data_IF_489670284903
#
_entry.id   IF_489670284903
#
_cell.length_a   1.000
_cell.length_b   1.000
_cell.length_c   1.000
_cell.angle_alpha   90.00
_cell.angle_beta   90.00
_cell.angle_gamma   90.00
#
_symmetry.space_group_name_H-M   'P 1'
#
loop_
_entity.id
_entity.type
_entity.pdbx_description
1 polymer ?
#
# COMPACT_ATOMS: atom_id res chain seq x y z
N UNK A 1 30.81 5.51 -22.27
CA UNK A 1 30.50 4.25 -21.54
C UNK A 1 31.94 3.97 -21.68
N UNK A 2 32.63 3.66 -20.52
CA UNK A 2 33.94 3.11 -19.95
C UNK A 2 33.80 1.73 -19.68
N UNK A 3 34.86 0.79 -20.76
CA UNK A 3 35.34 -0.41 -20.32
C UNK A 3 35.85 -0.75 -19.42
N UNK A 4 35.78 -1.11 -18.18
CA UNK A 4 36.81 -1.74 -16.88
C UNK A 4 37.43 -3.24 -17.77
N UNK A 5 38.63 -3.43 -17.64
CA UNK A 5 39.54 -4.26 -18.06
C UNK A 5 39.16 -5.66 -17.95
N UNK A 6 37.70 -5.80 -17.21
CA UNK A 6 37.15 -7.42 -16.94
C UNK A 6 35.42 -7.13 -18.14
N UNK A 7 35.68 -6.66 -19.13
CA UNK A 7 34.59 -7.01 -20.07
C UNK A 7 33.34 -6.72 -19.19
N UNK A 8 33.08 -5.92 -18.22
CA UNK A 8 32.08 -5.12 -17.35
C UNK A 8 32.07 -4.14 -17.88
N UNK A 9 30.37 -3.87 -18.26
CA UNK A 9 30.27 -2.46 -18.22
C UNK A 9 30.01 -2.04 -17.04
N UNK A 10 30.65 -0.43 -17.12
CA UNK A 10 30.34 0.27 -15.89
C UNK A 10 29.01 1.00 -16.12
N UNK A 11 28.21 0.67 -14.98
CA UNK A 11 26.90 1.67 -15.16
C UNK A 11 26.76 2.63 -13.92
N UNK A 12 27.77 3.32 -13.94
CA UNK A 12 27.92 4.40 -12.41
C UNK A 12 27.39 3.89 -11.51
N UNK A 13 27.33 2.62 -10.87
CA UNK A 13 26.46 2.51 -10.34
C UNK A 13 26.87 0.80 -9.51
N UNK A 14 27.01 0.26 -7.87
CA UNK A 14 27.40 -0.76 -7.72
C UNK A 14 26.13 -1.52 -7.94
N UNK A 15 26.42 -2.97 -8.50
CA UNK A 15 25.00 -3.82 -8.66
C UNK A 15 25.43 -5.22 -8.29
N UNK A 16 24.42 -6.08 -7.74
CA UNK A 16 24.53 -7.11 -7.14
C UNK A 16 23.55 -7.75 -8.40
N UNK A 17 24.22 -8.99 -9.68
CA UNK A 17 23.72 -9.08 -10.80
C UNK A 17 23.81 -10.78 -10.27
N UNK A 18 22.68 -11.06 -10.36
CA UNK A 18 22.27 -13.17 -10.21
C UNK A 18 21.93 -13.85 -11.78
N UNK A 19 23.19 -13.65 -12.31
CA UNK A 19 22.83 -14.48 -13.51
C UNK A 19 22.98 -16.11 -13.38
N UNK A 20 21.06 -16.88 -13.68
CA UNK A 20 21.34 -18.29 -13.90
C UNK A 20 20.43 -18.35 -15.27
N UNK A 21 20.56 -19.54 -15.90
CA UNK A 21 20.41 -20.02 -17.16
C UNK A 21 18.97 -19.30 -17.02
N UNK A 22 17.67 -19.76 -16.29
CA UNK A 22 16.29 -19.23 -16.24
C UNK A 22 16.26 -17.58 -15.67
N UNK A 23 17.11 -16.78 -15.02
CA UNK A 23 16.71 -15.67 -14.51
C UNK A 23 18.00 -15.06 -14.27
N UNK A 24 18.03 -13.77 -15.21
CA UNK A 24 19.15 -12.90 -15.33
C UNK A 24 18.34 -11.21 -14.23
N UNK A 25 18.70 -10.65 -13.56
CA UNK A 25 18.38 -9.91 -12.49
C UNK A 25 19.31 -9.27 -11.82
N UNK A 26 19.21 -7.89 -11.98
CA UNK A 26 20.15 -7.22 -11.51
C UNK A 26 19.62 -6.25 -10.57
N UNK A 27 19.93 -5.78 -9.67
CA UNK A 27 19.65 -5.02 -8.22
C UNK A 27 20.66 -3.63 -8.44
N UNK A 28 20.62 -2.48 -8.21
CA UNK A 28 21.86 -1.76 -7.42
C UNK A 28 21.65 -2.17 -5.85
N UNK A 29 23.26 -1.99 -5.40
CA UNK A 29 23.39 -2.22 -4.32
C UNK A 29 22.62 -1.23 -3.28
N UNK A 30 22.43 -0.01 -3.29
CA UNK A 30 21.74 1.01 -2.78
C UNK A 30 20.24 0.76 -2.61
N UNK A 31 19.42 0.24 -3.70
CA UNK A 31 17.91 -0.06 -3.56
C UNK A 31 18.29 -0.69 -2.59
N UNK A 32 18.65 -2.51 -2.60
CA UNK A 32 18.60 -3.48 -1.25
C UNK A 32 19.15 -2.91 -0.14
N UNK A 33 20.17 -2.56 0.26
CA UNK A 33 20.58 -1.56 1.48
C UNK A 33 19.71 -0.75 1.89
N UNK A 34 18.87 -0.24 1.33
CA UNK A 34 17.81 1.43 1.95
C UNK A 34 16.36 0.43 2.03
N UNK A 35 16.25 -0.83 1.06
CA UNK A 35 15.01 -1.12 1.40
C UNK A 35 15.38 -2.27 2.42
N UNK A 36 16.39 -3.14 3.03
CA UNK A 36 16.78 -3.58 3.91
C UNK A 36 16.52 -2.77 5.35
N UNK A 37 17.03 -1.44 5.20
CA UNK A 37 17.34 -0.74 6.28
C UNK A 37 15.90 -0.11 7.10
N UNK A 38 14.71 -0.42 5.97
CA UNK A 38 13.78 0.01 5.59
C UNK A 38 12.76 -0.59 6.05
N UNK A 39 12.76 -1.95 6.03
CA UNK A 39 12.08 -3.33 6.45
C UNK A 39 12.23 -3.08 7.92
N UNK A 40 13.85 -3.01 8.63
CA UNK A 40 14.68 -3.43 9.70
C UNK A 40 13.97 -2.18 10.60
N UNK A 41 13.65 -1.02 9.88
CA UNK A 41 12.95 0.52 10.42
C UNK A 41 11.32 -0.44 11.04
N UNK A 42 10.93 -0.22 9.91
CA UNK A 42 9.43 -0.98 10.16
C UNK A 42 8.64 -2.13 11.20
N UNK A 43 9.92 -3.27 11.37
CA UNK A 43 10.54 -4.19 11.94
C UNK A 43 10.35 -3.89 13.94
N UNK A 44 10.96 -2.90 13.87
CA UNK A 44 11.63 -2.40 14.96
C UNK A 44 10.39 -1.18 15.59
N UNK A 45 9.33 -0.98 14.65
CA UNK A 45 8.90 0.22 14.74
C UNK A 45 7.22 -1.17 14.70
N UNK A 46 6.86 -1.90 14.23
CA UNK A 46 5.70 -2.58 15.33
C UNK A 46 6.15 -3.45 15.92
N UNK A 47 7.36 -3.89 16.76
CA UNK A 47 8.26 -4.31 18.17
C UNK A 47 7.48 -3.45 19.09
N UNK A 48 8.00 -2.30 18.73
CA UNK A 48 7.84 -1.38 20.07
C UNK A 48 6.23 -1.36 20.01
N UNK A 49 5.83 -0.40 19.13
CA UNK A 49 4.28 -1.23 19.44
C UNK A 49 3.71 -1.63 20.17
N UNK A 50 4.11 -3.25 19.55
CA UNK A 50 3.78 -4.58 20.27
C UNK A 50 3.82 -4.36 22.11
N UNK A 51 4.68 -3.50 22.60
CA UNK A 51 5.31 -3.07 23.79
C UNK A 51 3.89 -1.87 24.45
N UNK A 52 3.15 -1.41 23.86
CA UNK A 52 2.42 -0.56 24.13
C UNK A 52 0.78 -1.00 24.00
N UNK A 53 0.00 -0.21 24.93
CA UNK A 53 -1.30 -0.67 25.45
C UNK A 53 -1.77 -0.62 26.13
N UNK A 54 -3.16 -0.95 26.80
CA UNK A 54 -4.02 -0.90 28.23
C UNK A 54 -3.01 -1.39 29.12
N UNK A 55 -1.97 -2.54 28.84
CA UNK A 55 -0.98 -3.75 29.82
C UNK A 55 0.16 -3.40 29.21
N UNK A 56 1.01 -2.44 29.69
CA UNK A 56 2.32 -2.19 29.48
C UNK A 56 3.36 -3.28 29.50
N UNK A 57 3.64 -3.76 28.27
CA UNK A 57 4.69 -5.02 28.52
C UNK A 57 6.16 -4.43 28.30
N UNK A 58 7.23 -5.05 29.00
CA UNK A 58 8.48 -4.28 28.63
C UNK A 58 8.75 -5.39 27.17
N UNK A 59 9.80 -4.67 26.17
CA UNK A 59 10.37 -5.20 24.99
C UNK A 59 10.95 -6.83 25.76
N UNK A 60 11.92 -6.94 26.63
CA UNK A 60 11.95 -8.44 27.16
C UNK A 60 10.77 -9.66 26.73
N UNK A 61 9.66 -8.51 28.15
CA UNK A 61 8.78 -10.10 27.92
C UNK A 61 7.95 -9.96 26.88
N UNK A 62 7.76 -8.76 25.62
CA UNK A 62 7.10 -9.06 24.46
C UNK A 62 8.07 -10.40 23.37
N UNK A 63 9.55 -10.42 23.58
CA UNK A 63 10.26 -11.48 23.09
C UNK A 63 10.02 -12.50 23.82
N UNK A 64 10.11 -12.99 25.45
CA UNK A 64 9.75 -14.39 25.80
C UNK A 64 8.39 -14.47 25.17
N UNK A 65 7.45 -13.79 25.36
CA UNK A 65 6.10 -14.23 24.91
C UNK A 65 5.75 -14.84 23.19
N UNK A 66 7.06 -14.36 22.67
CA UNK A 66 6.68 -14.42 21.24
C UNK A 66 6.95 -16.13 21.38
N UNK A 67 8.56 -16.17 22.09
CA UNK A 67 8.98 -17.48 21.88
C UNK A 67 8.18 -19.05 23.34
N UNK A 68 6.98 -18.37 23.40
CA UNK A 68 5.91 -18.80 24.43
C UNK A 68 6.56 -19.26 25.90
N UNK A 69 7.32 -18.01 25.98
CA UNK A 69 7.89 -18.03 27.57
C UNK A 69 7.38 -16.92 28.14
N UNK A 70 7.31 -17.51 29.91
CA UNK A 70 6.82 -16.45 30.48
C UNK A 70 5.50 -16.38 31.08
N UNK A 71 4.88 -15.51 31.68
CA UNK A 71 2.93 -15.23 32.29
C UNK A 71 2.18 -15.61 31.06
N UNK A 72 1.35 -16.34 31.17
CA UNK A 72 0.33 -16.96 29.97
C UNK A 72 -0.39 -15.91 29.63
N UNK A 73 -0.80 -14.64 30.75
CA UNK A 73 -1.59 -13.74 30.42
C UNK A 73 -0.81 -12.52 29.15
N UNK A 74 0.84 -12.88 29.62
CA UNK A 74 1.59 -12.14 28.47
C UNK A 74 1.70 -12.68 27.14
N UNK A 75 1.82 -14.19 27.22
CA UNK A 75 1.62 -14.49 26.19
C UNK A 75 0.47 -14.82 25.17
N UNK A 76 -0.74 -14.76 25.81
CA UNK A 76 -1.94 -14.51 25.18
C UNK A 76 -2.04 -13.39 24.84
N UNK A 77 -1.58 -12.07 25.32
CA UNK A 77 -1.86 -10.64 24.64
C UNK A 77 -0.81 -10.18 23.48
N UNK A 78 0.48 -11.09 24.05
CA UNK A 78 1.30 -10.86 22.63
C UNK A 78 0.82 -11.71 21.39
N UNK A 79 0.67 -13.18 21.39
CA UNK A 79 0.52 -14.18 20.30
C UNK A 79 -0.67 -13.63 19.95
N UNK A 80 -1.97 -13.41 20.56
CA UNK A 80 -3.41 -13.40 19.89
C UNK A 80 -3.45 -11.81 19.71
N UNK A 81 -3.37 -11.01 20.56
CA UNK A 81 -3.89 -9.77 20.12
C UNK A 81 -2.55 -8.99 19.44
N UNK A 82 -1.33 -8.72 19.99
CA UNK A 82 -0.46 -8.24 19.49
C UNK A 82 0.23 -8.25 18.06
N UNK A 83 0.36 -9.34 17.92
CA UNK A 83 1.69 -10.01 17.20
C UNK A 83 0.65 -9.69 15.95
N UNK A 84 -0.97 -10.17 15.70
CA UNK A 84 -1.61 -9.92 14.41
C UNK A 84 -1.31 -8.65 13.79
N UNK A 85 -1.58 -7.88 14.62
CA UNK A 85 -1.50 -6.34 14.40
C UNK A 85 -0.06 -6.01 14.17
N UNK A 86 0.96 -6.04 14.41
CA UNK A 86 2.53 -5.38 14.51
C UNK A 86 2.85 -6.32 12.75
N UNK A 87 2.50 -7.85 12.47
CA UNK A 87 2.90 -8.02 11.29
C UNK A 87 1.82 -7.80 10.17
N UNK A 88 0.19 -7.00 10.30
CA UNK A 88 -0.30 -6.46 9.64
C UNK A 88 0.39 -5.19 9.18
N UNK A 89 0.53 -4.36 9.99
CA UNK A 89 1.17 -3.31 9.79
C UNK A 89 2.35 -3.07 9.60
N UNK A 90 3.64 -4.14 8.87
CA UNK A 90 4.47 -4.50 7.98
C UNK A 90 3.50 -4.68 6.83
N UNK A 91 3.30 -5.84 6.93
CA UNK A 91 2.63 -6.89 5.36
C UNK A 91 1.61 -5.97 4.54
N UNK A 92 0.94 -5.05 5.27
CA UNK A 92 -0.19 -4.08 4.71
C UNK A 92 0.02 -2.82 3.82
N UNK A 93 1.03 -1.76 4.97
CA UNK A 93 2.18 -1.24 4.78
C UNK A 93 2.74 -0.98 3.51
N UNK A 94 2.97 -2.64 3.42
CA UNK A 94 4.21 -3.50 1.78
C UNK A 94 3.34 -3.37 0.88
N UNK A 95 2.22 -3.98 1.15
CA UNK A 95 1.07 -4.20 -0.28
C UNK A 95 1.49 -2.72 -0.47
N UNK A 96 0.48 -1.78 0.43
CA UNK A 96 -0.06 -0.15 -0.15
C UNK A 96 0.92 0.11 -1.07
N UNK A 97 2.73 0.36 -0.53
CA UNK A 97 3.62 0.59 -1.42
C UNK A 97 3.78 -0.35 -2.56
N UNK A 98 3.68 -1.39 -2.60
CA UNK A 98 3.71 -2.13 -3.90
C UNK A 98 2.57 -1.56 -4.79
N UNK A 99 1.45 -1.19 -4.17
CA UNK A 99 0.15 -0.63 -5.24
C UNK A 99 0.13 0.77 -5.84
N UNK A 100 0.81 1.62 -4.80
CA UNK A 100 1.28 2.67 -5.66
C UNK A 100 2.46 2.08 -6.47
N UNK A 101 3.32 2.11 -6.13
CA UNK A 101 4.26 1.71 -7.05
C UNK A 101 4.21 1.28 -8.31
N UNK A 102 3.44 0.54 -8.73
CA UNK A 102 2.20 -0.35 -9.66
C UNK A 102 1.34 0.92 -10.16
N UNK A 103 1.29 1.58 -9.92
CA UNK A 103 0.32 2.76 -10.72
C UNK A 103 0.53 3.80 -10.91
N UNK A 104 2.02 4.18 -10.21
CA UNK A 104 2.59 5.33 -10.61
C UNK A 104 3.53 5.04 -11.78
N UNK A 105 4.26 3.77 -11.88
CA UNK A 105 4.82 3.85 -13.25
C UNK A 105 3.73 3.38 -14.65
N UNK A 106 2.37 2.55 -14.27
CA UNK A 106 1.21 2.40 -14.83
C UNK A 106 0.86 3.88 -15.73
N UNK A 107 0.76 4.88 -14.48
CA UNK A 107 -0.14 6.38 -15.16
C UNK A 107 0.95 7.16 -15.38
N UNK A 108 2.49 7.12 -15.19
CA UNK A 108 3.44 7.53 -15.22
C UNK A 108 3.27 8.98 -14.80
N UNK A 109 2.40 8.62 -13.35
CA UNK A 109 2.15 10.01 -12.35
C UNK A 109 2.81 9.78 -11.14
N UNK A 110 3.22 10.88 -10.31
CA UNK A 110 3.86 10.90 -9.04
C UNK A 110 2.38 10.19 -7.87
N UNK A 111 1.47 11.49 -8.82
CA UNK A 111 -0.09 11.06 -8.21
C UNK A 111 -0.62 9.51 -7.94
N UNK A 112 -0.44 9.12 -9.21
CA UNK A 112 -1.13 8.16 -9.71
C UNK A 112 -1.05 6.94 -8.43
N UNK A 113 -2.14 6.72 -7.67
CA UNK A 113 -2.19 5.49 -6.44
C UNK A 113 -3.68 5.43 -6.50
N UNK A 114 -3.84 3.62 -6.30
CA UNK A 114 -4.84 3.34 -6.47
C UNK A 114 -5.99 3.88 -5.25
N UNK A 115 -5.84 4.38 -4.39
CA UNK A 115 -7.01 5.53 -3.09
C UNK A 115 -6.85 6.65 -4.25
N UNK A 116 -6.35 7.46 -4.85
CA UNK A 116 -6.78 9.07 -5.31
C UNK A 116 -7.40 8.51 -6.57
N UNK A 117 -7.29 6.96 -7.20
CA UNK A 117 -8.31 6.37 -8.08
C UNK A 117 -9.64 6.30 -8.08
N UNK A 118 -9.50 5.93 -6.56
CA UNK A 118 -10.61 5.61 -5.81
C UNK A 118 -11.22 4.13 -6.12
N UNK A 119 -10.27 3.56 -6.10
CA UNK A 119 -10.56 2.00 -6.02
C UNK A 119 -11.15 1.32 -4.71
N UNK A 120 -10.46 2.25 -3.74
CA UNK A 120 -11.12 2.27 -2.49
C UNK A 120 -12.08 2.22 -2.14
N UNK A 121 -12.77 3.40 -2.91
CA UNK A 121 -14.35 4.11 -2.83
C UNK A 121 -14.95 2.98 -3.05
N UNK A 122 -14.88 1.80 -3.81
CA UNK A 122 -15.66 0.87 -4.44
C UNK A 122 -15.48 -0.07 -3.51
N UNK A 123 -14.54 -0.40 -2.93
CA UNK A 123 -14.51 -1.68 -2.09
C UNK A 123 -15.03 -0.96 -0.96
N UNK A 124 -15.14 0.29 -0.16
CA UNK A 124 -15.88 0.97 0.85
C UNK A 124 -17.90 0.74 0.47
N UNK A 125 -17.46 0.86 -0.86
CA UNK A 125 -18.88 1.12 -1.09
C UNK A 125 -19.95 -0.22 -0.73
N UNK A 126 -18.96 -0.90 -1.34
CA UNK A 126 -19.58 -2.55 -1.11
C UNK A 126 -19.92 -2.91 0.37
N UNK A 127 -18.62 -2.58 1.36
CA UNK A 127 -18.99 -3.22 2.41
C UNK A 127 -19.90 -2.02 3.14
N UNK A 128 -20.49 -0.68 2.78
CA UNK A 128 -21.11 0.07 3.05
C UNK A 128 -22.69 -0.99 3.07
N UNK A 129 -22.91 -0.99 1.61
CA UNK A 129 -24.25 -2.33 1.07
C UNK A 129 -24.01 -3.23 2.21
N UNK A 130 -22.76 -4.09 2.23
CA UNK A 130 -23.04 -5.23 3.06
C UNK A 130 -23.30 -5.45 4.72
N UNK A 131 -23.22 -3.98 5.23
CA UNK A 131 -23.18 -4.00 6.79
C UNK A 131 -24.72 -3.14 6.84
N UNK A 132 -24.88 -2.19 6.02
CA UNK A 132 -26.35 -1.19 6.35
C UNK A 132 -27.38 -1.96 5.25
N UNK A 133 -27.55 -2.51 4.53
CA UNK A 133 -28.31 -3.42 3.60
C UNK A 133 -28.72 -4.49 3.76
N UNK A 134 -27.60 -5.37 3.68
CA UNK A 134 -27.59 -6.69 3.94
C UNK A 134 -27.59 -7.11 5.68
N UNK A 135 -27.00 -6.31 6.62
CA UNK A 135 -26.94 -6.91 7.84
C UNK A 135 -26.48 -7.59 8.46
N UNK A 136 -25.11 -8.06 7.49
CA UNK A 136 -23.91 -8.66 7.50
C UNK A 136 -22.79 -8.19 8.11
N UNK A 137 -22.40 -9.07 9.37
CA UNK A 137 -20.77 -8.52 10.18
C UNK A 137 -19.90 -9.60 9.48
N UNK A 138 -20.37 -10.71 8.91
CA UNK A 138 -19.29 -11.61 8.71
C UNK A 138 -18.05 -11.04 7.96
N UNK A 139 -16.42 -11.51 8.90
CA UNK A 139 -15.65 -10.73 8.44
C UNK A 139 -15.50 -11.46 6.59
N UNK A 140 -15.69 -12.83 6.26
CA UNK A 140 -15.18 -13.31 5.09
C UNK A 140 -16.46 -12.88 4.11
N UNK A 141 -17.37 -12.51 4.81
CA UNK A 141 -18.75 -11.53 3.47
C UNK A 141 -18.32 -10.59 3.25
N UNK A 142 -17.71 -9.64 4.24
CA UNK A 142 -17.33 -8.26 3.96
C UNK A 142 -16.16 -8.07 3.17
N UNK A 143 -14.66 -9.20 3.45
CA UNK A 143 -13.88 -9.57 2.58
C UNK A 143 -14.21 -9.66 1.50
N UNK A 144 -14.74 -10.33 1.30
CA UNK A 144 -15.05 -10.88 -0.44
C UNK A 144 -15.70 -9.71 -1.06
N UNK A 145 -16.66 -8.66 -0.61
CA UNK A 145 -17.52 -8.09 -0.90
C UNK A 145 -16.08 -6.91 -1.20
N UNK A 146 -15.75 -6.41 -0.16
CA UNK A 146 -14.62 -5.35 -0.63
C UNK A 146 -14.09 -5.68 -1.73
N UNK A 147 -13.14 -6.83 -1.91
CA UNK A 147 -12.51 -7.33 -3.09
C UNK A 147 -13.30 -7.18 -4.34
N UNK A 148 -14.60 -7.96 -4.22
CA UNK A 148 -15.55 -7.48 -5.65
C UNK A 148 -15.48 -6.10 -5.91
N UNK A 149 -15.92 -5.34 -4.83
CA UNK A 149 -16.46 -3.91 -5.09
C UNK A 149 -15.41 -3.34 -5.84
N UNK A 150 -14.28 -3.67 -5.22
CA UNK A 150 -12.77 -2.49 -5.78
C UNK A 150 -12.77 -2.88 -7.09
N UNK A 151 -12.61 -4.66 -7.34
CA UNK A 151 -12.24 -4.60 -9.05
C UNK A 151 -13.39 -4.43 -9.92
N UNK A 152 -14.79 -4.51 -9.22
CA UNK A 152 -15.57 -3.78 -10.00
C UNK A 152 -15.69 -2.34 -10.34
N UNK A 153 -14.85 -1.63 -10.05
CA UNK A 153 -14.24 0.00 -9.77
C UNK A 153 -13.94 0.51 -10.75
N UNK A 154 -12.24 -0.71 -10.12
CA UNK A 154 -11.92 -0.99 -11.36
C UNK A 154 -11.83 -0.91 -12.46
N UNK A 155 -12.85 -2.09 -12.78
CA UNK A 155 -13.40 -2.53 -14.69
C UNK A 155 -14.29 -1.13 -14.93
N UNK A 156 -14.83 -0.51 -14.20
CA UNK A 156 -16.05 0.24 -14.67
C UNK A 156 -14.92 1.75 -15.04
N UNK A 157 -13.71 2.40 -14.20
CA UNK A 157 -12.80 3.34 -14.08
C UNK A 157 -11.62 2.70 -15.83
N UNK A 158 -11.79 1.77 -16.04
CA UNK A 158 -10.95 0.83 -17.08
C UNK A 158 -11.45 1.23 -17.93
N UNK A 159 -13.17 0.76 -18.10
CA UNK A 159 -13.63 1.24 -19.33
C UNK A 159 -13.93 2.67 -20.00
N UNK A 160 -14.52 3.61 -18.75
CA UNK A 160 -14.74 4.52 -19.12
C UNK A 160 -13.40 5.23 -19.27
N UNK A 161 -12.28 4.96 -18.94
CA UNK A 161 -10.62 5.49 -19.05
C UNK A 161 -10.51 4.94 -20.74
N UNK A 162 -11.27 4.15 -21.41
CA UNK A 162 -10.35 3.77 -22.71
C UNK A 162 -11.35 4.70 -23.97
N UNK A 163 -9.94 4.79 -24.61
CA UNK A 163 -10.19 5.37 -26.15
C UNK A 163 -9.14 5.45 -26.56
N UNK A 164 -8.63 4.32 -27.48
CA UNK A 164 -7.49 3.91 -28.23
C UNK A 164 -6.19 3.56 -27.45
N UNK A 165 -6.69 3.33 -26.01
CA UNK A 165 -5.83 2.69 -25.19
C UNK A 165 -5.86 3.35 -24.35
N UNK A 166 -5.32 2.70 -22.87
CA UNK A 166 -5.29 3.46 -21.26
C UNK A 166 -4.93 4.75 -21.18
N UNK A 167 -4.82 5.74 -21.04
CA UNK A 167 -3.86 7.06 -20.57
C UNK A 167 -3.76 7.17 -18.97
N UNK A 168 -2.75 7.25 -18.38
CA UNK A 168 -2.26 7.36 -17.42
C UNK A 168 -3.45 8.77 -16.48
N UNK A 169 -3.17 9.79 -17.35
CA UNK A 169 -3.88 10.93 -16.82
C UNK A 169 -5.73 10.74 -16.80
N UNK A 170 -6.29 10.11 -17.88
CA UNK A 170 -7.39 9.77 -18.08
C UNK A 170 -8.04 8.79 -17.02
N UNK A 171 -7.49 7.85 -16.39
CA UNK A 171 -7.86 7.03 -15.45
C UNK A 171 -8.02 7.64 -14.31
N UNK A 172 -6.44 8.56 -13.93
CA UNK A 172 -6.72 9.58 -12.58
C UNK A 172 -7.90 10.11 -12.61
N UNK A 173 -8.55 11.15 -13.74
CA UNK A 173 -9.21 12.23 -13.41
C UNK A 173 -10.94 11.33 -13.79
N UNK A 174 -10.94 9.95 -14.53
CA UNK A 174 -12.16 8.94 -14.62
C UNK A 174 -12.34 8.95 -12.88
N UNK A 175 -11.32 8.01 -12.82
CA UNK A 175 -11.33 7.44 -11.53
C UNK A 175 -11.73 8.72 -9.72
N UNK A 176 -11.22 9.82 -10.12
CA UNK A 176 -11.29 10.94 -9.06
C UNK A 176 -13.31 10.63 -9.28
N UNK A 177 -13.97 11.05 -10.54
CA UNK A 177 -15.45 11.52 -10.54
C UNK A 177 -16.27 10.54 -10.53
N UNK A 178 -15.31 9.15 -10.55
CA UNK A 178 -16.23 7.50 -9.93
C UNK A 178 -16.51 7.73 -8.90
N UNK A 179 -14.92 8.03 -7.78
CA UNK A 179 -15.04 8.20 -6.25
C UNK A 179 -15.47 9.13 -5.57
N UNK A 180 -15.95 9.96 -6.59
CA UNK A 180 -16.79 11.27 -6.07
C UNK A 180 -18.41 10.85 -5.39
N UNK A 181 -18.79 10.41 -6.93
CA UNK A 181 -20.17 9.59 -6.86
C UNK A 181 -20.22 8.30 -5.58
N UNK A 182 -19.38 7.51 -5.76
CA UNK A 182 -19.61 6.47 -4.65
C UNK A 182 -19.29 6.98 -3.28
N UNK A 183 -18.07 7.91 -2.84
CA UNK A 183 -18.32 8.68 -1.86
C UNK A 183 -19.94 9.28 -1.49
N UNK A 184 -20.18 9.78 -2.68
CA UNK A 184 -22.04 10.32 -2.49
C UNK A 184 -23.09 9.56 -2.12
N UNK A 185 -23.01 7.99 -2.95
CA UNK A 185 -23.82 7.09 -1.81
C UNK A 185 -23.55 7.07 -0.79
N UNK A 186 -22.09 6.84 -0.31
CA UNK A 186 -22.23 6.10 0.95
C UNK A 186 -22.68 7.12 1.95
N UNK A 187 -22.44 8.43 1.46
CA UNK A 187 -22.67 9.16 2.41
C UNK A 187 -24.56 9.27 3.00
N UNK A 188 -24.50 9.22 1.70
CA UNK A 188 -26.06 9.16 2.05
C UNK A 188 -26.79 7.63 2.30
N UNK A 189 -26.46 6.60 2.17
CA UNK A 189 -26.59 5.18 2.51
C UNK A 189 -26.68 5.16 4.20
N UNK A 190 -25.26 6.16 4.57
CA UNK A 190 -24.90 6.02 6.29
C UNK A 190 -26.00 7.15 6.95
N UNK A 191 -26.30 8.31 6.62
CA UNK A 191 -27.32 9.15 6.97
C UNK A 191 -28.48 8.83 7.02
N UNK A 192 -29.02 7.55 6.07
CA UNK A 192 -30.46 6.83 6.47
C UNK A 192 -30.31 5.90 7.42
N UNK A 193 -29.22 5.54 7.73
CA UNK A 193 -29.09 4.49 8.94
C UNK A 193 -29.28 4.72 9.74
N UNK A 194 -29.31 3.71 11.08
CA UNK A 194 -30.13 4.04 12.38
C UNK A 194 -28.05 4.10 13.02
N UNK A 195 -28.69 5.09 13.74
CA UNK A 195 -27.31 5.55 14.59
C UNK A 195 -25.77 4.65 14.97
N UNK A 196 -26.04 3.21 15.19
CA UNK A 196 -25.12 2.31 15.85
C UNK A 196 -24.67 1.78 14.72
N UNK A 197 -25.52 1.47 13.40
CA UNK A 197 -25.45 0.89 12.25
C UNK A 197 -23.99 1.80 11.40
N UNK A 198 -24.45 3.62 11.39
CA UNK A 198 -23.82 4.75 11.25
C UNK A 198 -22.05 4.84 12.25
N UNK A 199 -22.23 4.57 13.17
CA UNK A 199 -21.23 4.64 13.85
C UNK A 199 -20.47 3.85 13.45
N UNK A 200 -21.15 2.00 13.86
CA UNK A 200 -20.16 0.80 13.44
C UNK A 200 -19.33 1.46 11.65
N UNK A 201 -19.79 1.58 10.54
CA UNK A 201 -19.46 1.88 8.98
C UNK A 201 -18.21 3.03 9.66
N UNK A 202 -18.94 4.38 10.32
CA UNK A 202 -17.98 5.54 10.66
C UNK A 202 -16.58 4.82 11.06
N UNK A 203 -16.45 4.10 12.19
CA UNK A 203 -15.21 3.36 12.73
C UNK A 203 -14.68 2.65 11.49
N UNK A 204 -15.39 1.60 10.98
CA UNK A 204 -14.56 1.08 9.79
C UNK A 204 -14.30 2.09 8.64
N UNK A 205 -14.51 3.19 8.26
CA UNK A 205 -13.88 3.55 7.13
C UNK A 205 -12.66 4.92 7.89
N UNK A 206 -12.72 4.69 9.15
CA UNK A 206 -10.92 5.71 10.01
C UNK A 206 -10.05 4.92 9.09
N UNK A 207 -10.09 3.52 8.78
CA UNK A 207 -8.77 2.53 8.24
C UNK A 207 -7.97 2.46 9.97
N UNK A 208 -8.21 0.85 10.55
CA UNK A 208 -7.59 0.55 11.52
C UNK A 208 -6.86 -0.88 11.53
N UNK A 209 -5.82 -0.95 12.06
CA UNK A 209 -5.02 -2.48 12.07
C UNK A 209 -5.40 -3.12 13.29
N UNK A 210 -5.62 -2.17 14.46
CA UNK A 210 -6.23 -2.40 15.77
C UNK A 210 -6.88 -3.93 16.05
N UNK A 211 -7.66 -3.83 14.32
CA UNK A 211 -9.03 -4.92 14.62
C UNK A 211 -8.78 -6.51 14.08
N UNK A 212 -7.25 -6.40 13.22
CA UNK A 212 -6.89 -7.81 12.53
C UNK A 212 -6.57 -8.75 13.98
N UNK A 213 -6.95 -9.85 13.29
CA UNK A 213 -6.57 -11.11 13.85
C UNK A 213 -6.30 -12.37 13.41
N UNK A 214 -5.83 -13.51 13.90
CA UNK A 214 -5.45 -14.39 12.69
C UNK A 214 -6.14 -15.26 12.09
N UNK A 215 -7.56 -14.85 12.58
CA UNK A 215 -8.39 -15.17 11.75
C UNK A 215 -8.35 -14.48 9.84
N UNK A 216 -8.14 -12.96 9.74
CA UNK A 216 -8.35 -12.22 8.93
C UNK A 216 -6.49 -11.97 8.25
N UNK A 217 -5.74 -12.16 9.38
CA UNK A 217 -4.06 -11.85 8.97
C UNK A 217 -3.57 -12.85 8.42
N UNK A 218 -4.00 -14.39 8.26
CA UNK A 218 -3.53 -15.39 7.73
C UNK A 218 -4.22 -15.80 6.43
N UNK A 219 -5.46 -15.28 5.70
CA UNK A 219 -5.21 -15.41 5.08
C UNK A 219 -5.27 -14.26 3.92
N UNK A 220 -5.18 -13.30 5.06
CA UNK A 220 -4.41 -11.56 3.60
C UNK A 220 -3.14 -12.12 3.59
N UNK A 221 -2.24 -12.63 4.45
CA UNK A 221 -0.44 -12.98 4.10
C UNK A 221 -0.33 -13.88 2.94
N UNK A 222 -1.41 -15.20 2.71
CA UNK A 222 -1.03 -16.12 1.84
C UNK A 222 -1.70 -15.75 0.68
N UNK A 223 -2.85 -14.65 0.49
CA UNK A 223 -3.07 -13.82 -1.29
C UNK A 223 -1.78 -12.85 -1.10
N UNK A 224 -1.41 -12.30 0.10
CA UNK A 224 0.10 -10.90 -0.26
C UNK A 224 0.71 -11.90 -1.12
N UNK A 225 1.76 -12.85 -1.22
CA UNK A 225 2.27 -13.77 -1.39
C UNK A 225 1.89 -13.80 -2.67
N UNK A 226 1.11 -14.25 -3.39
CA UNK A 226 0.59 -14.56 -4.43
C UNK A 226 0.80 -12.85 -4.79
N UNK A 227 0.08 -11.80 -5.00
CA UNK A 227 0.07 -10.81 -5.15
C UNK A 227 1.63 -9.81 -5.79
N UNK A 228 2.86 -10.72 -4.30
CA UNK A 228 3.89 -9.75 -4.66
C UNK A 228 4.64 -11.02 -5.63
N UNK A 229 4.11 -12.00 -5.96
CA UNK A 229 5.12 -13.31 -6.82
C UNK A 229 4.25 -12.53 -7.98
N UNK A 230 3.42 -12.19 -8.56
CA UNK A 230 2.50 -11.38 -9.82
C UNK A 230 3.49 -10.22 -9.98
N UNK A 231 3.51 -9.35 -8.83
CA UNK A 231 4.25 -8.20 -9.33
C UNK A 231 5.51 -8.08 -9.52
N UNK A 232 6.11 -9.19 -9.39
CA UNK A 232 7.42 -9.54 -9.34
C UNK A 232 7.66 -9.93 -10.88
N UNK A 233 6.37 -11.18 -11.32
CA UNK A 233 6.89 -11.85 -12.27
C UNK A 233 6.51 -10.24 -13.62
N UNK A 234 5.72 -9.88 -13.61
CA UNK A 234 5.49 -8.95 -14.26
C UNK A 234 6.28 -7.60 -14.06
N UNK A 235 7.37 -7.38 -13.45
CA UNK A 235 7.63 -6.08 -12.80
C UNK A 235 8.86 -5.66 -14.32
N UNK A 236 9.12 -6.48 -14.97
CA UNK A 236 10.38 -5.98 -16.41
C UNK A 236 9.14 -5.26 -17.20
N UNK A 237 7.80 -5.82 -17.42
CA UNK A 237 6.71 -5.62 -18.22
C UNK A 237 6.49 -4.33 -17.62
N UNK A 238 6.34 -3.72 -16.42
CA UNK A 238 6.62 -2.27 -16.08
C UNK A 238 7.33 -1.53 -16.40
N UNK A 239 8.81 -2.22 -16.28
CA UNK A 239 9.65 -0.80 -16.11
C UNK A 239 9.83 -0.28 -17.53
N UNK A 240 9.53 -1.49 -18.88
CA UNK A 240 9.25 -1.07 -19.96
C UNK A 240 8.50 0.00 -19.89
N UNK A 241 6.80 0.25 -20.03
CA UNK A 241 6.13 0.52 -20.00
C UNK A 241 6.19 2.43 -18.89
N UNK A 242 7.06 2.16 -18.03
CA UNK A 242 7.49 3.72 -17.65
C UNK A 242 8.39 4.32 -18.45
N UNK A 243 8.87 3.63 -19.42
CA UNK A 243 9.86 4.14 -20.80
C UNK A 243 8.66 4.96 -22.12
N UNK A 244 7.13 4.72 -22.16
CA UNK A 244 6.44 4.82 -22.96
C UNK A 244 6.13 3.28 -23.71
N UNK A 245 4.78 3.50 -24.05
CA UNK A 245 4.29 2.49 -24.52
C UNK A 245 4.50 1.99 -26.03
N UNK A 246 5.24 2.69 -27.00
CA UNK A 246 5.49 2.71 -27.74
C UNK A 246 7.35 2.39 -28.07
N UNK A 247 7.75 2.83 -27.16
CA UNK A 247 9.06 2.03 -26.70
C UNK A 247 8.79 0.57 -26.06
N UNK A 248 7.84 0.18 -25.17
CA UNK A 248 7.90 -1.18 -24.65
C UNK A 248 7.25 -2.06 -25.71
N UNK A 249 6.38 -1.42 -26.80
CA UNK A 249 6.39 -2.29 -28.28
C UNK A 249 7.15 -2.73 -29.18
N UNK A 250 8.07 -1.57 -29.21
CA UNK A 250 9.26 -2.36 -29.97
C UNK A 250 10.23 -3.00 -29.60
N UNK A 251 10.39 -2.60 -28.19
CA UNK A 251 11.00 -3.70 -27.69
C UNK A 251 10.55 -5.01 -27.24
N UNK A 252 9.36 -5.77 -28.21
CA UNK A 252 8.82 -6.62 -28.23
C UNK A 252 7.75 -7.19 -26.96
N UNK A 253 7.34 -5.95 -25.81
CA UNK A 253 6.08 -6.34 -24.80
C UNK A 253 4.82 -6.43 -25.40
N UNK A 254 4.13 -7.82 -24.94
CA UNK A 254 2.78 -7.23 -24.83
C UNK A 254 1.98 -6.66 -24.02
N UNK A 255 1.58 -4.98 -24.18
CA UNK A 255 1.54 -4.26 -22.79
C UNK A 255 0.09 -4.12 -22.50
N UNK A 256 -0.92 -5.01 -23.61
CA UNK A 256 -2.26 -5.24 -23.32
C UNK A 256 -2.65 -6.00 -21.92
N UNK A 257 -2.16 -7.19 -22.22
CA UNK A 257 -2.19 -7.75 -21.02
C UNK A 257 -1.52 -7.89 -20.10
N UNK A 258 -0.24 -7.49 -20.37
CA UNK A 258 0.48 -7.01 -19.11
C UNK A 258 0.09 -5.92 -17.94
N UNK A 259 -0.74 -4.80 -18.70
CA UNK A 259 -1.22 -3.36 -17.93
C UNK A 259 -2.88 -4.32 -17.26
N UNK A 260 -3.34 -5.07 -17.63
CA UNK A 260 -4.35 -5.62 -17.19
C UNK A 260 -3.70 -6.58 -15.55
N UNK A 261 -3.35 -7.51 -15.85
CA UNK A 261 -2.68 -7.93 -14.92
C UNK A 261 -2.36 -6.77 -13.63
N UNK A 262 -1.25 -6.00 -14.08
CA UNK A 262 -1.25 -4.93 -13.18
C UNK A 262 -1.76 -4.25 -12.51
N UNK A 263 -2.89 -3.72 -13.60
CA UNK A 263 -4.41 -2.76 -12.37
C UNK A 263 -4.68 -3.94 -11.35
N UNK A 264 -4.99 -5.08 -12.02
CA UNK A 264 -5.53 -6.16 -10.97
C UNK A 264 -4.70 -6.38 -9.72
N UNK A 265 -3.92 -6.21 -10.28
CA UNK A 265 -2.56 -7.11 -8.87
C UNK A 265 -2.48 -5.78 -8.15
N UNK A 266 -2.60 -4.20 -8.40
CA UNK A 266 -2.56 -3.19 -7.71
C UNK A 266 -3.86 -3.06 -7.23
N UNK A 267 -5.23 -3.43 -7.80
CA UNK A 267 -5.95 -2.84 -6.99
C UNK A 267 -6.18 -4.04 -5.75
N UNK A 268 -5.61 -4.91 -6.12
CA UNK A 268 -5.67 -6.52 -5.19
C UNK A 268 -4.93 -6.03 -3.80
N UNK A 269 -4.08 -5.27 -4.06
CA UNK A 269 -3.22 -4.38 -2.85
C UNK A 269 -3.86 -4.06 -2.02
N UNK A 270 -4.72 -3.45 -2.60
CA UNK A 270 -5.42 -1.94 -1.29
C UNK A 270 -6.87 -2.60 -1.19
N UNK A 271 -7.46 -3.09 -2.24
CA UNK A 271 -8.73 -4.18 -1.60
C UNK A 271 -8.70 -4.93 -0.50
N UNK A 272 -7.59 -5.85 -0.34
CA UNK A 272 -6.98 -6.71 0.13
C UNK A 272 -6.82 -5.91 1.91
N UNK A 273 -6.21 -4.65 1.91
CA UNK A 273 -6.04 -4.25 3.00
C UNK A 273 -7.45 -3.59 3.37
N UNK A 274 -8.15 -3.01 2.69
CA UNK A 274 -9.64 -2.60 2.80
C UNK A 274 -10.34 -3.71 2.95
N UNK A 275 -10.13 -4.35 2.79
CA UNK A 275 -11.18 -5.93 3.96
C UNK A 275 -10.60 -6.18 4.69
N UNK A 276 -9.04 -5.96 5.59
CA UNK A 276 -9.20 -6.61 6.69
C UNK A 276 -8.77 -5.31 7.26
N UNK A 277 -8.77 -4.24 7.26
CA UNK A 277 -8.46 -2.83 8.31
C UNK A 277 -9.47 -1.50 7.72
N UNK A 278 -9.83 -1.77 6.83
CA UNK A 278 -10.67 -0.55 6.24
C UNK A 278 -9.42 0.23 4.94
N UNK A 279 -10.14 1.16 4.59
CA UNK A 279 -8.93 2.28 3.89
C UNK A 279 -8.48 2.62 4.64
N UNK A 280 -7.38 2.94 4.23
CA UNK A 280 -5.89 3.65 4.85
C UNK A 280 -5.21 3.97 3.37
N UNK A 281 -5.48 5.29 3.70
CA UNK A 281 -5.17 6.16 2.54
C UNK A 281 -3.49 6.82 2.75
N UNK A 282 -3.00 7.27 1.58
CA UNK A 282 -1.50 7.92 1.81
C UNK A 282 -0.53 7.52 1.45
N UNK A 283 -0.40 6.09 2.15
CA UNK A 283 0.97 5.32 1.84
C UNK A 283 0.98 4.64 0.96
N UNK A 284 -0.26 4.25 -0.35
CA UNK A 284 0.57 4.33 -1.61
C UNK A 284 1.09 5.32 -2.28
N UNK A 285 0.30 6.45 -1.68
CA UNK A 285 0.83 7.63 -2.33
C UNK A 285 2.52 7.71 -2.33
N UNK A 286 2.57 8.12 -0.77
CA UNK A 286 3.86 8.29 -0.51
C UNK A 286 5.31 7.38 -0.12
N UNK A 287 4.96 6.29 0.27
CA UNK A 287 5.52 5.38 0.06
C UNK A 287 6.63 5.10 -1.54
N UNK A 288 6.10 5.01 -2.55
CA UNK A 288 6.92 5.24 -3.86
C UNK A 288 7.51 6.40 -4.05
N UNK A 289 7.43 7.65 -3.81
CA UNK A 289 7.51 8.82 -3.83
C UNK A 289 9.72 9.03 -3.37
N UNK A 290 8.49 8.52 -1.64
CA UNK A 290 9.62 8.34 -0.54
C UNK A 290 10.89 7.75 -0.87
N UNK A 291 10.44 6.54 -1.33
CA UNK A 291 11.13 5.30 -1.81
C UNK A 291 12.44 5.72 -2.67
N UNK A 292 11.88 6.41 -3.88
CA UNK A 292 12.36 6.79 -4.95
C UNK A 292 13.34 7.96 -4.46
N UNK A 293 12.94 8.82 -3.91
CA UNK A 293 14.20 10.23 -3.28
C UNK A 293 15.26 9.57 -2.30
N UNK A 294 14.75 8.53 -1.59
CA UNK A 294 16.07 8.01 -0.58
C UNK A 294 16.94 7.10 -1.01
N UNK A 295 16.37 6.19 -2.54
CA UNK A 295 17.30 5.92 -2.90
C UNK A 295 17.84 6.10 -4.40
N UNK A 296 17.48 7.44 -4.50
CA UNK A 296 17.94 8.58 -5.68
C UNK A 296 17.72 7.62 -7.42
N UNK A 297 16.75 6.74 -7.43
CA UNK A 297 16.12 5.75 -8.76
C UNK A 297 15.78 6.52 -9.85
N UNK A 298 16.21 6.46 -10.94
CA UNK A 298 15.58 6.79 -11.71
C UNK A 298 14.30 6.94 -12.33
N UNK A 299 13.61 5.27 -11.71
CA UNK A 299 12.66 4.92 -11.79
C UNK A 299 11.57 5.02 -10.69
N UNK A 300 10.84 4.11 -10.43
CA UNK A 300 10.16 3.46 -9.41
C UNK A 300 10.52 2.19 -9.07
N UNK A 301 11.13 1.45 -7.59
CA UNK A 301 11.09 0.29 -7.46
C UNK A 301 10.02 -0.19 -6.80
N UNK A 302 9.68 -1.72 -7.22
CA UNK A 302 8.75 -2.17 -6.25
C UNK A 302 8.99 -2.69 -4.76
N UNK A 303 10.39 -2.93 -5.09
CA UNK A 303 11.01 -3.79 -3.96
C UNK A 303 11.36 -2.34 -2.57
N UNK A 304 12.14 -0.99 -3.00
CA UNK A 304 12.33 -0.10 -1.87
C UNK A 304 10.63 0.63 -1.58
N UNK A 305 9.67 0.71 -2.56
CA UNK A 305 8.17 0.89 -2.08
C UNK A 305 7.69 0.25 -1.13
N UNK A 306 7.65 -0.99 -1.59
CA UNK A 306 6.79 -1.96 -0.64
C UNK A 306 7.92 -1.65 0.84
N UNK A 307 9.25 -1.76 1.13
CA UNK A 307 9.69 -1.77 2.41
C UNK A 307 9.23 -0.44 3.07
N UNK A 308 9.23 0.94 2.16
CA UNK A 308 8.91 2.00 2.46
C UNK A 308 7.42 2.00 2.97
N UNK A 309 6.69 1.31 2.48
CA UNK A 309 5.02 1.21 2.78
C UNK A 309 5.13 0.43 4.25
N UNK A 310 5.83 -0.32 4.48
CA UNK A 310 5.90 -1.31 5.56
C UNK A 310 6.64 -0.32 7.09
N UNK A 311 7.34 0.32 6.41
CA UNK A 311 7.78 1.22 7.66
C UNK A 311 7.05 2.39 7.90
N UNK A 312 6.29 2.78 6.84
CA UNK A 312 5.26 3.95 7.15
C UNK A 312 4.34 3.34 7.94
N UNK A 313 3.48 2.26 7.56
CA UNK A 313 2.50 2.29 8.08
C UNK A 313 3.04 1.69 9.99
N UNK A 314 3.85 0.82 9.59
CA UNK A 314 3.94 0.26 11.30
C UNK A 314 4.76 2.00 11.97
N UNK A 315 4.98 3.03 11.68
CA UNK A 315 5.48 3.97 12.31
C UNK A 315 4.01 4.88 12.54
N UNK A 316 3.42 4.56 11.43
CA UNK A 316 1.94 5.32 11.73
C UNK A 316 1.30 4.57 12.76
N UNK A 317 1.38 3.22 12.97
CA UNK A 317 0.78 2.55 13.86
C UNK A 317 0.98 2.60 15.06
N UNK A 318 2.51 2.66 15.71
CA UNK A 318 2.99 3.47 16.48
C UNK A 318 3.03 4.25 17.33
N UNK A 319 3.23 5.33 16.34
CA UNK A 319 2.41 6.56 16.70
C UNK A 319 1.20 6.98 16.90
N UNK A 320 0.29 6.37 16.50
CA UNK A 320 -1.52 5.95 17.22
C UNK A 320 -1.29 5.49 18.16
N UNK A 321 -0.71 4.77 18.49
CA UNK A 321 -0.41 4.14 20.04
C UNK A 321 0.19 5.14 21.26
N UNK A 322 0.94 5.51 20.79
CA UNK A 322 1.95 6.80 21.61
C UNK A 322 0.96 7.59 22.37
N UNK A 323 0.18 8.20 20.92
CA UNK A 323 -1.25 9.52 21.08
C UNK A 323 -2.06 8.79 22.30
N UNK A 324 -2.29 7.60 22.16
CA UNK A 324 -3.39 6.61 22.92
C UNK A 324 -2.92 6.97 24.15
N UNK A 325 -1.71 7.11 24.74
CA UNK A 325 -1.57 6.87 25.83
C UNK A 325 -1.59 8.25 26.58
N UNK A 326 -1.68 9.00 25.76
CA UNK A 326 -2.39 10.47 26.44
C UNK A 326 -3.17 11.12 26.23
N UNK A 327 -4.27 10.74 25.05
CA UNK A 327 -5.64 11.02 25.33
C UNK A 327 -6.53 9.69 24.27
N UNK A 328 -6.86 9.72 23.33
CA UNK A 328 -8.40 8.89 22.85
C UNK A 328 -7.11 7.80 22.10
N UNK A 329 -7.52 6.51 21.98
CA UNK A 329 -7.26 5.66 20.47
C UNK A 329 -7.45 6.48 19.38
N UNK A 330 -6.43 6.89 18.30
CA UNK A 330 -6.67 7.25 16.83
C UNK A 330 -6.38 6.14 16.05
N UNK A 331 -7.30 5.80 15.32
CA UNK A 331 -7.49 5.11 13.53
C UNK A 331 -6.15 5.35 12.86
N UNK A 332 -5.33 4.18 12.93
CA UNK A 332 -3.86 4.59 12.19
C UNK A 332 -4.14 5.10 10.59
N UNK A 333 -5.23 4.83 9.92
CA UNK A 333 -5.74 5.79 8.73
C UNK A 333 -5.82 7.54 8.78
N UNK A 334 -6.22 7.12 10.24
CA UNK A 334 -6.09 9.51 10.17
C UNK A 334 -5.01 9.75 10.32
N UNK A 335 -4.27 8.85 11.09
CA UNK A 335 -2.55 9.33 10.89
C UNK A 335 -2.09 9.27 9.62
N UNK A 336 -2.44 8.53 8.81
CA UNK A 336 -1.59 8.44 7.69
C UNK A 336 -2.75 9.65 6.82
N UNK A 337 -3.25 9.97 6.28
CA UNK A 337 -4.19 10.62 6.13
C UNK A 337 -3.40 12.39 6.35
N UNK A 338 -3.30 12.66 7.47
CA UNK A 338 -2.84 13.63 8.12
C UNK A 338 -0.90 13.79 7.94
N UNK A 339 -0.43 12.92 8.22
CA UNK A 339 1.44 12.74 7.37
C UNK A 339 1.24 13.37 5.93
N UNK A 340 0.17 12.20 5.25
CA UNK A 340 0.49 12.35 3.46
C UNK A 340 -0.24 13.61 3.36
N UNK A 341 -1.24 14.12 3.34
CA UNK A 341 -1.67 15.42 3.73
C UNK A 341 -0.15 16.93 3.54
N UNK A 342 0.36 16.55 4.99
CA UNK A 342 1.32 17.70 5.18
C UNK A 342 2.87 17.08 3.87
N UNK A 343 2.90 15.90 4.36
CA UNK A 343 4.02 15.51 2.49
C UNK A 343 3.46 16.14 1.74
N UNK A 344 1.79 16.08 0.89
CA UNK A 344 1.79 17.12 -0.57
C UNK A 344 1.76 18.26 -1.02
N UNK A 345 1.77 18.80 0.72
CA UNK A 345 1.81 20.16 0.76
C UNK A 345 3.18 20.67 0.43
N UNK A 346 4.27 19.92 1.08
CA UNK A 346 5.63 20.49 1.16
C UNK A 346 5.96 19.55 -0.44
N UNK A 347 5.57 18.67 -1.09
CA UNK A 347 6.26 18.38 -2.19
C UNK A 347 5.40 19.45 -3.15
N UNK A 348 4.04 19.68 -2.77
CA UNK A 348 3.81 21.07 -4.04
C UNK A 348 4.57 22.27 -4.19
N UNK A 349 5.17 22.77 -2.79
CA UNK A 349 5.72 23.70 -2.44
C UNK A 349 6.92 23.55 -3.06
N UNK A 350 7.89 22.64 -2.96
CA UNK A 350 8.99 22.35 -3.42
C UNK A 350 8.96 21.88 -4.91
N UNK A 351 8.02 21.61 -5.85
CA UNK A 351 7.83 21.72 -6.76
C UNK A 351 7.60 23.12 -7.31
N UNK A 352 7.06 23.64 -6.92
CA UNK A 352 6.97 25.30 -6.95
C UNK A 352 7.66 25.73 -7.34
N UNK A 353 8.54 26.47 -6.34
CA UNK A 353 9.65 26.63 -5.73
C UNK A 353 10.89 26.39 -7.35
N UNK A 354 11.02 25.07 -7.63
CA UNK A 354 12.27 24.70 -8.29
C UNK A 354 11.64 24.83 -10.18
N UNK A 355 10.17 25.38 -10.32
CA UNK A 355 9.51 25.88 -11.51
C UNK A 355 10.25 27.15 -11.53
N UNK A 356 9.57 27.95 -10.81
CA UNK A 356 10.15 29.61 -10.57
C UNK A 356 11.32 29.74 -9.93
N UNK A 357 11.62 28.96 -9.71
CA UNK A 357 13.65 29.07 -9.92
C UNK A 357 14.17 28.85 -11.27
N UNK A 358 13.67 28.42 -12.19
CA UNK A 358 14.55 28.13 -13.60
C UNK A 358 13.54 29.39 -14.15
N UNK A 359 13.20 29.95 -13.96
CA UNK A 359 12.90 31.09 -14.72
C UNK A 359 13.39 32.74 -14.23
N UNK A 360 13.74 32.53 -12.86
CA UNK A 360 14.78 33.45 -12.58
C UNK A 360 16.01 33.36 -12.99
#
# INVERSE_FOLDING_TARGET
MLMKENNQIDYGYSSLTIRNRFFSFRLPIKILTVSLILVILGVCAATAAATLGDFPITLSQVIQAIAGVGEEFHVLIVREWRLPVAIAAVVFGALLGLGGAIFQSLTRNPLGSPDIIGFDAGSYTAVVLLMLVIGTTQYWVIAAGAIVGGVITAFVVYILSWRNGVQGFRLIVVGIGVSAMLTSINSYLITRADVDDAMMVGFWSAGSINRVTWGSLTPSVAISVVIFGLALVFARSLHHMEMGDDTALTHGFKIGPARLVLIVVGVATTALVTAAAGPIGFVALAAPQLARRITNSPGVSLLSSAAMGAALLAIAHLLSLIIATFYRPIPVGLITVSIGGCYMIWLLIQEARRYYGRIA
#
